data_IF_018735105533
#
_entry.id   IF_018735105533
#
_cell.length_a   1.000
_cell.length_b   1.000
_cell.length_c   1.000
_cell.angle_alpha   90.00
_cell.angle_beta   90.00
_cell.angle_gamma   90.00
#
_symmetry.space_group_name_H-M   'P 1'
#
loop_
_entity.id
_entity.type
_entity.pdbx_description
1 polymer ?
#
# COMPACT_ATOMS: atom_id res chain seq x y z
N UNK A 1 2.04 25.05 4.74
CA UNK A 1 2.97 25.07 6.03
C UNK A 1 3.73 25.44 4.66
N UNK A 2 5.15 26.32 5.07
CA UNK A 2 5.81 27.04 5.00
C UNK A 2 6.68 26.03 5.02
N UNK A 3 7.46 25.62 3.72
CA UNK A 3 8.81 24.73 3.38
C UNK A 3 9.48 24.23 4.55
N UNK A 4 10.15 25.34 5.26
CA UNK A 4 11.03 24.44 6.31
C UNK A 4 10.32 23.81 7.40
N UNK A 5 8.64 23.95 8.11
CA UNK A 5 7.88 23.45 8.48
C UNK A 5 7.83 21.85 8.62
N UNK A 6 7.55 21.93 6.86
CA UNK A 6 6.93 20.54 6.12
C UNK A 6 8.45 19.84 6.17
N UNK A 7 9.82 20.11 6.05
CA UNK A 7 10.81 19.58 6.43
C UNK A 7 10.75 18.99 7.58
N UNK A 8 10.86 20.24 8.64
CA UNK A 8 11.29 19.30 10.40
C UNK A 8 10.05 18.02 10.51
N UNK A 9 8.69 18.32 10.17
CA UNK A 9 7.50 17.47 10.54
C UNK A 9 8.02 15.86 9.71
N UNK A 10 8.45 16.25 8.49
CA UNK A 10 8.98 15.26 7.93
C UNK A 10 10.08 13.97 8.25
N UNK A 11 10.74 14.82 9.17
CA UNK A 11 11.81 14.03 10.16
C UNK A 11 11.37 13.74 10.88
N UNK A 12 10.50 14.20 11.48
CA UNK A 12 9.88 13.88 13.24
C UNK A 12 9.07 13.03 12.48
N UNK A 13 8.35 12.35 11.33
CA UNK A 13 7.67 11.52 11.07
C UNK A 13 8.86 10.05 11.16
N UNK A 14 9.83 10.21 10.20
CA UNK A 14 11.16 9.03 10.23
C UNK A 14 11.08 8.86 11.19
N UNK A 15 11.64 9.50 12.84
CA UNK A 15 12.12 9.56 13.99
C UNK A 15 11.05 8.66 15.13
N UNK A 16 9.66 9.07 14.57
CA UNK A 16 8.53 7.85 15.38
C UNK A 16 8.12 6.37 14.55
N UNK A 17 9.09 6.45 13.60
CA UNK A 17 8.41 5.52 12.57
C UNK A 17 9.39 3.78 13.41
N UNK A 18 10.37 3.90 14.30
CA UNK A 18 10.54 2.11 15.02
C UNK A 18 9.64 2.59 16.17
N UNK A 19 9.27 3.73 17.07
CA UNK A 19 8.51 4.22 18.62
C UNK A 19 7.37 3.16 17.96
N UNK A 20 6.36 3.27 16.75
CA UNK A 20 5.47 2.71 16.13
C UNK A 20 5.07 1.67 15.71
N UNK A 21 6.47 1.46 14.81
CA UNK A 21 6.79 -0.39 14.47
C UNK A 21 6.00 -0.97 15.72
N UNK A 22 6.96 -0.62 16.69
CA UNK A 22 7.47 -1.38 18.54
C UNK A 22 6.52 -1.70 19.10
N UNK A 23 5.67 -0.51 18.79
CA UNK A 23 4.12 0.03 19.39
C UNK A 23 3.30 -1.23 18.93
N UNK A 24 2.56 -1.04 17.41
CA UNK A 24 2.14 -2.24 17.14
C UNK A 24 2.16 -3.73 17.07
N UNK A 25 3.69 -3.92 17.40
CA UNK A 25 4.53 -5.10 17.49
C UNK A 25 3.64 -5.87 18.97
N UNK A 26 4.25 -4.65 20.08
CA UNK A 26 3.07 -5.13 21.13
C UNK A 26 2.11 -5.30 21.39
N UNK A 27 1.04 -4.75 20.40
CA UNK A 27 -0.53 -4.61 20.28
C UNK A 27 -0.41 -6.19 19.69
N UNK A 28 -0.23 -6.31 18.60
CA UNK A 28 0.10 -7.62 17.32
C UNK A 28 -0.37 -9.08 18.12
N UNK A 29 0.27 -9.27 19.44
CA UNK A 29 0.19 -10.72 20.03
C UNK A 29 -1.38 -10.75 20.59
N UNK A 30 -1.74 -9.69 21.19
CA UNK A 30 -3.02 -9.28 21.62
C UNK A 30 -4.31 -9.83 20.56
N UNK A 31 -4.01 -8.92 19.79
CA UNK A 31 -4.56 -8.87 18.38
C UNK A 31 -4.82 -10.24 17.77
N UNK A 32 -3.86 -10.82 17.98
CA UNK A 32 -3.98 -12.01 17.18
C UNK A 32 -4.64 -13.21 17.82
N UNK A 33 -4.16 -13.43 19.59
CA UNK A 33 -4.97 -14.09 20.28
C UNK A 33 -6.18 -13.55 20.72
N UNK A 34 -6.77 -12.34 20.39
CA UNK A 34 -8.33 -12.00 20.47
C UNK A 34 -8.47 -12.38 19.28
N UNK A 35 -8.55 -12.50 17.97
CA UNK A 35 -9.29 -12.86 16.84
C UNK A 35 -9.77 -14.42 16.72
N UNK A 36 -8.34 -15.47 17.45
CA UNK A 36 -8.14 -16.38 17.57
C UNK A 36 -7.12 -17.32 18.32
N UNK A 37 -7.48 -17.60 19.77
CA UNK A 37 -6.13 -17.69 20.43
C UNK A 37 -5.50 -19.31 19.93
N UNK A 38 -6.39 -20.00 19.06
CA UNK A 38 -4.93 -20.75 18.56
C UNK A 38 -4.72 -20.62 16.82
N UNK A 39 -4.42 -19.35 16.55
CA UNK A 39 -3.55 -19.14 15.55
C UNK A 39 -2.31 -19.86 15.29
N UNK A 40 -1.59 -19.06 16.47
CA UNK A 40 0.01 -19.55 16.56
C UNK A 40 0.46 -21.31 16.01
N UNK A 41 -1.08 -22.37 16.56
CA UNK A 41 0.04 -23.59 16.71
C UNK A 41 -0.60 -23.99 14.84
N UNK A 42 -1.44 -23.34 14.42
CA UNK A 42 -2.22 -23.51 12.82
C UNK A 42 -0.88 -23.14 11.80
N UNK A 43 -0.60 -21.85 12.64
CA UNK A 43 0.72 -20.47 11.34
C UNK A 43 1.56 -21.88 11.81
N UNK A 44 2.12 -22.74 12.79
CA UNK A 44 3.48 -23.60 13.24
C UNK A 44 3.55 -24.82 12.59
N UNK A 45 2.35 -25.41 12.29
CA UNK A 45 1.79 -26.19 11.94
C UNK A 45 1.20 -26.43 9.80
N UNK A 46 1.60 -25.65 9.36
CA UNK A 46 0.74 -25.11 8.09
C UNK A 46 -0.53 -25.55 7.91
N UNK A 47 -1.50 -25.37 8.90
CA UNK A 47 -2.77 -25.54 9.08
C UNK A 47 -3.76 -26.54 9.45
N UNK A 48 -2.19 -27.74 9.72
CA UNK A 48 -2.85 -28.98 9.54
C UNK A 48 -3.08 -29.37 11.47
N UNK A 49 -3.10 -28.31 12.61
CA UNK A 49 -3.84 -28.72 13.84
C UNK A 49 -3.82 -27.25 14.20
N UNK A 50 -5.19 -27.59 15.18
CA UNK A 50 -5.26 -26.21 15.63
C UNK A 50 -4.82 -26.21 17.32
N UNK A 51 -4.14 -27.17 17.80
CA UNK A 51 -3.90 -27.16 19.31
C UNK A 51 -2.06 -27.56 18.78
N UNK A 52 -1.54 -27.63 20.01
CA UNK A 52 -0.06 -27.71 20.36
C UNK A 52 -0.13 -29.78 20.27
N UNK A 53 0.03 -30.13 19.05
CA UNK A 53 0.31 -31.50 19.12
C UNK A 53 1.57 -32.27 19.09
N UNK A 54 2.82 -31.08 19.67
CA UNK A 54 4.19 -31.85 19.54
C UNK A 54 4.32 -31.95 21.49
N UNK A 55 3.65 -30.68 21.98
CA UNK A 55 4.44 -30.54 23.11
C UNK A 55 3.09 -30.78 24.18
N UNK A 56 2.06 -30.30 24.26
CA UNK A 56 0.69 -30.09 24.79
C UNK A 56 0.68 -31.57 24.73
N UNK A 57 0.10 -32.27 23.14
CA UNK A 57 -0.18 -33.45 23.20
C UNK A 57 0.30 -34.85 23.71
N UNK A 58 2.05 -34.39 23.89
CA UNK A 58 2.46 -35.53 24.76
C UNK A 58 2.52 -35.78 26.06
N UNK A 59 2.59 -34.61 26.79
CA UNK A 59 2.20 -33.70 28.03
C UNK A 59 1.11 -34.68 28.60
N UNK A 60 0.33 -34.44 27.62
CA UNK A 60 -1.38 -35.00 28.10
C UNK A 60 -1.55 -36.76 28.11
N UNK A 61 -0.13 -37.38 27.29
CA UNK A 61 0.15 -38.56 27.50
C UNK A 61 1.10 -38.74 28.81
N UNK A 62 1.60 -38.03 29.52
CA UNK A 62 2.67 -38.09 30.51
C UNK A 62 3.58 -38.49 30.18
N UNK A 63 4.39 -38.08 28.73
CA UNK A 63 5.23 -37.90 27.93
C UNK A 63 6.21 -36.94 28.57
N UNK A 64 7.15 -37.04 29.48
CA UNK A 64 8.38 -35.80 29.78
C UNK A 64 9.31 -34.87 28.70
N UNK A 65 8.72 -34.35 27.85
CA UNK A 65 8.92 -33.63 27.10
C UNK A 65 9.51 -32.49 27.18
N UNK A 66 9.04 -31.91 28.53
CA UNK A 66 9.84 -30.54 29.40
C UNK A 66 11.15 -30.67 29.84
N UNK A 67 11.43 -32.23 30.29
CA UNK A 67 12.78 -32.28 31.15
C UNK A 67 13.85 -32.56 30.05
N UNK A 68 13.11 -33.08 28.91
CA UNK A 68 14.05 -33.28 27.42
C UNK A 68 14.45 -31.90 26.77
N UNK A 69 13.61 -31.22 26.88
CA UNK A 69 13.58 -29.49 26.47
C UNK A 69 15.29 -29.12 27.79
N UNK A 70 14.73 -28.96 28.72
CA UNK A 70 15.51 -28.79 29.73
C UNK A 70 16.84 -29.72 29.68
N UNK A 71 16.98 -30.38 29.83
CA UNK A 71 18.42 -30.98 29.32
C UNK A 71 19.59 -30.58 28.55
N UNK A 72 18.77 -29.60 27.17
CA UNK A 72 19.85 -29.18 25.98
C UNK A 72 20.22 -27.57 26.64
N UNK A 73 19.39 -27.10 27.37
CA UNK A 73 19.71 -25.55 27.81
C UNK A 73 19.84 -25.28 28.72
N UNK A 74 19.96 -26.73 29.79
CA UNK A 74 20.39 -26.88 30.97
C UNK A 74 19.34 -26.04 32.16
N UNK A 75 19.42 -25.55 33.21
CA UNK A 75 18.77 -24.76 34.32
C UNK A 75 18.05 -23.46 34.21
N UNK A 76 18.11 -22.82 32.48
CA UNK A 76 17.62 -21.61 32.40
C UNK A 76 16.05 -21.88 32.42
N UNK A 77 15.57 -20.60 33.05
CA UNK A 77 14.42 -19.88 32.75
C UNK A 77 13.39 -19.67 32.00
N UNK A 78 13.06 -19.98 30.69
CA UNK A 78 12.50 -18.98 29.68
C UNK A 78 10.83 -18.76 30.08
N UNK A 79 10.59 -17.36 29.61
CA UNK A 79 9.02 -17.16 30.03
C UNK A 79 8.21 -17.61 28.89
N UNK A 80 8.69 -17.36 27.29
CA UNK A 80 7.65 -17.23 26.55
C UNK A 80 8.49 -18.67 25.42
N UNK A 81 7.59 -19.06 24.70
CA UNK A 81 8.08 -20.52 24.34
C UNK A 81 8.93 -20.40 22.53
N UNK A 82 9.13 -18.53 22.49
CA UNK A 82 9.66 -17.97 21.11
C UNK A 82 11.50 -18.34 21.57
N UNK A 83 11.48 -17.91 23.12
CA UNK A 83 13.18 -17.85 23.57
C UNK A 83 13.57 -19.16 23.55
N UNK A 84 12.52 -20.38 24.56
CA UNK A 84 12.60 -21.23 24.74
C UNK A 84 13.31 -22.16 23.29
N UNK A 85 12.42 -22.22 22.98
CA UNK A 85 12.88 -22.67 21.11
C UNK A 85 13.86 -22.58 20.19
N UNK A 86 13.86 -20.93 20.15
CA UNK A 86 15.15 -20.41 19.64
C UNK A 86 16.70 -20.54 20.17
N UNK A 87 16.23 -20.93 21.50
CA UNK A 87 17.46 -21.36 22.91
C UNK A 87 18.44 -23.16 22.36
N UNK A 88 17.01 -23.55 22.01
CA UNK A 88 16.80 -24.97 22.05
C UNK A 88 17.24 -25.34 20.50
N UNK A 89 17.25 -24.59 19.41
CA UNK A 89 17.36 -24.67 18.22
C UNK A 89 18.89 -24.66 17.87
N UNK A 90 19.66 -23.78 18.70
CA UNK A 90 21.14 -23.21 18.35
C UNK A 90 21.88 -24.68 18.75
N UNK A 91 21.28 -25.48 18.88
CA UNK A 91 21.98 -26.65 19.37
C UNK A 91 20.81 -28.13 18.93
N UNK A 92 20.58 -27.79 17.16
CA UNK A 92 19.78 -28.51 16.42
C UNK A 92 20.24 -30.32 16.62
N UNK A 93 21.56 -30.51 16.53
CA UNK A 93 22.36 -31.98 16.55
C UNK A 93 21.37 -32.73 18.00
N UNK A 94 21.99 -31.55 19.06
CA UNK A 94 21.13 -32.37 20.18
C UNK A 94 19.95 -32.39 20.67
N UNK A 95 19.14 -31.47 20.21
CA UNK A 95 17.97 -31.89 20.01
C UNK A 95 17.28 -32.82 19.25
N UNK A 96 17.79 -33.48 17.74
CA UNK A 96 17.20 -34.35 17.48
C UNK A 96 18.13 -35.19 17.78
N UNK A 97 19.02 -35.43 18.37
CA UNK A 97 19.27 -36.57 19.44
C UNK A 97 18.42 -36.97 20.30
N UNK A 98 18.21 -36.18 21.45
CA UNK A 98 17.88 -36.31 22.34
C UNK A 98 16.18 -36.36 21.88
N UNK A 99 15.57 -36.54 20.99
CA UNK A 99 13.71 -36.57 20.52
C UNK A 99 13.92 -37.78 20.01
N UNK A 100 15.08 -38.42 19.36
CA UNK A 100 15.16 -39.50 18.35
C UNK A 100 15.43 -40.93 19.58
N UNK A 101 16.20 -40.64 20.84
CA UNK A 101 16.83 -41.15 21.91
C UNK A 101 15.60 -41.26 22.78
N UNK A 102 14.58 -40.45 22.66
CA UNK A 102 13.11 -40.97 23.54
C UNK A 102 12.22 -42.31 22.88
N UNK A 103 12.03 -43.65 23.58
CA UNK A 103 11.40 -44.19 22.75
C UNK A 103 10.24 -43.81 22.74
N UNK A 104 9.75 -43.78 24.09
CA UNK A 104 8.11 -42.53 24.15
C UNK A 104 7.99 -41.67 23.29
N UNK A 105 8.12 -40.69 23.18
CA UNK A 105 7.76 -39.53 22.25
C UNK A 105 7.92 -40.16 20.83
N UNK A 106 8.91 -41.04 20.38
CA UNK A 106 9.12 -41.54 19.13
C UNK A 106 7.63 -42.38 18.61
N UNK A 107 7.46 -43.29 19.90
CA UNK A 107 6.22 -43.68 19.74
C UNK A 107 4.93 -42.94 19.75
N UNK A 108 4.53 -42.18 20.65
CA UNK A 108 3.77 -40.33 20.13
C UNK A 108 3.94 -40.34 18.99
N UNK A 109 5.03 -39.50 18.22
CA UNK A 109 5.12 -39.09 16.95
C UNK A 109 4.59 -39.78 15.78
N UNK A 110 5.12 -41.33 15.96
CA UNK A 110 4.16 -42.37 14.69
C UNK A 110 3.30 -42.71 14.82
N UNK A 111 2.35 -43.08 15.96
CA UNK A 111 1.26 -42.93 16.32
C UNK A 111 0.28 -41.52 15.37
N UNK A 112 0.73 -40.26 15.77
CA UNK A 112 0.23 -39.02 14.53
C UNK A 112 0.53 -38.89 13.86
N UNK A 113 0.98 -39.98 12.94
CA UNK A 113 1.84 -39.72 11.79
C UNK A 113 2.83 -38.44 11.22
N UNK A 114 3.74 -38.37 12.67
CA UNK A 114 4.37 -36.89 12.80
C UNK A 114 6.12 -38.07 12.22
N UNK A 115 6.99 -36.53 12.35
CA UNK A 115 8.57 -36.82 12.59
C UNK A 115 8.91 -36.23 13.40
N UNK A 116 10.07 -36.42 13.54
CA UNK A 116 11.20 -35.44 14.28
C UNK A 116 11.19 -33.84 13.29
N UNK A 117 11.55 -34.13 11.79
CA UNK A 117 11.62 -33.22 11.41
C UNK A 117 10.85 -32.12 11.48
N UNK A 118 9.06 -32.22 11.84
CA UNK A 118 7.89 -31.91 11.89
C UNK A 118 8.11 -31.19 13.01
N UNK A 119 8.73 -31.67 14.47
CA UNK A 119 8.88 -30.75 15.36
C UNK A 119 9.80 -29.97 15.00
N UNK A 120 10.71 -29.78 14.61
CA UNK A 120 12.16 -29.02 14.29
C UNK A 120 11.46 -28.01 13.46
N UNK A 121 10.39 -28.09 12.45
CA UNK A 121 10.02 -27.71 11.71
C UNK A 121 9.12 -26.41 11.87
N UNK A 122 8.01 -26.81 13.59
CA UNK A 122 7.07 -26.17 14.09
C UNK A 122 7.78 -25.34 15.51
N UNK A 123 9.24 -25.97 15.78
CA UNK A 123 9.75 -25.39 16.71
C UNK A 123 10.40 -24.09 16.25
N UNK A 124 11.11 -24.40 14.69
CA UNK A 124 11.20 -23.21 13.88
C UNK A 124 10.33 -21.74 13.72
N UNK A 125 9.41 -22.35 13.21
CA UNK A 125 8.06 -21.06 12.79
C UNK A 125 8.05 -20.70 13.64
N UNK A 126 7.86 -21.41 15.25
CA UNK A 126 7.72 -20.43 16.13
C UNK A 126 8.74 -19.85 17.19
N UNK A 127 9.65 -20.26 16.73
CA UNK A 127 11.15 -19.34 17.11
C UNK A 127 10.86 -17.87 16.04
N UNK A 128 11.10 -17.86 15.05
CA UNK A 128 10.82 -17.07 14.40
C UNK A 128 9.76 -16.15 14.62
N UNK A 129 8.44 -16.29 14.77
CA UNK A 129 7.21 -15.74 14.72
C UNK A 129 7.63 -13.91 14.99
N UNK A 130 8.64 -13.84 16.36
CA UNK A 130 9.04 -12.33 16.76
C UNK A 130 9.14 -11.73 15.73
N UNK A 131 10.31 -12.11 15.09
CA UNK A 131 10.77 -11.19 14.02
C UNK A 131 9.80 -11.27 12.74
N UNK A 132 9.16 -12.36 12.40
CA UNK A 132 8.29 -11.65 11.58
C UNK A 132 6.95 -10.95 11.52
N UNK A 133 6.52 -11.27 12.97
CA UNK A 133 5.46 -10.16 13.39
C UNK A 133 6.23 -8.51 13.29
N UNK A 134 7.36 -8.70 13.67
CA UNK A 134 8.23 -7.44 13.70
C UNK A 134 8.43 -7.10 12.30
N UNK A 135 8.72 -7.61 11.63
CA UNK A 135 8.86 -7.10 10.38
C UNK A 135 7.43 -7.04 9.27
N UNK A 136 6.37 -7.56 9.64
CA UNK A 136 4.96 -7.07 8.89
C UNK A 136 4.93 -5.63 9.99
N UNK A 137 5.12 -5.39 10.90
CA UNK A 137 4.99 -4.12 11.50
C UNK A 137 5.54 -2.73 11.09
N UNK A 138 6.90 -3.06 10.80
CA UNK A 138 8.11 -2.55 10.53
C UNK A 138 7.20 -2.14 8.95
N UNK A 139 7.13 -2.90 8.10
CA UNK A 139 6.55 -2.53 6.46
C UNK A 139 4.84 -1.92 6.64
N UNK A 140 4.35 -2.02 7.41
CA UNK A 140 2.87 -1.33 7.86
C UNK A 140 2.93 -0.26 8.36
N UNK A 141 4.09 0.07 8.96
CA UNK A 141 4.30 1.59 9.33
C UNK A 141 4.82 1.85 8.26
N UNK A 142 5.63 1.60 7.74
CA UNK A 142 6.61 2.27 6.48
C UNK A 142 5.50 2.65 5.58
N UNK A 143 4.49 1.95 5.40
CA UNK A 143 3.85 2.01 4.11
C UNK A 143 2.46 3.46 4.58
N UNK A 144 2.23 3.28 5.82
CA UNK A 144 1.70 4.64 6.84
C UNK A 144 2.60 5.80 6.47
N UNK A 145 3.71 5.84 6.95
CA UNK A 145 4.53 7.13 6.84
C UNK A 145 4.63 7.48 5.36
N UNK A 146 4.74 6.46 4.57
CA UNK A 146 4.95 6.58 2.76
C UNK A 146 3.57 6.83 2.41
N UNK A 147 2.44 6.98 2.76
CA UNK A 147 1.11 7.41 2.73
C UNK A 147 1.36 8.91 3.01
N UNK A 148 1.09 9.05 4.09
CA UNK A 148 1.82 10.75 5.20
C UNK A 148 2.11 11.44 4.31
N UNK A 149 3.61 11.28 4.11
CA UNK A 149 4.11 11.79 2.94
C UNK A 149 3.96 12.08 1.30
N UNK A 150 2.92 10.86 0.84
CA UNK A 150 1.86 11.79 -0.21
C UNK A 150 0.96 12.40 0.01
N UNK A 151 0.12 12.53 0.90
CA UNK A 151 -1.06 13.34 0.91
C UNK A 151 -1.07 14.15 1.62
N UNK A 152 -0.18 14.59 2.67
CA UNK A 152 0.16 15.27 3.14
C UNK A 152 1.05 16.55 2.42
N UNK A 153 1.98 16.15 2.15
CA UNK A 153 3.64 16.76 2.11
C UNK A 153 3.52 16.82 0.40
N UNK A 154 2.71 15.70 -0.45
CA UNK A 154 3.09 15.51 -2.07
C UNK A 154 4.18 15.61 -2.58
N UNK A 155 4.69 14.68 -1.33
CA UNK A 155 6.38 14.30 -2.04
C UNK A 155 6.24 13.00 -3.33
N UNK A 156 5.62 13.45 -4.03
CA UNK A 156 5.31 11.80 -4.71
C UNK A 156 6.72 11.57 -5.76
N UNK A 157 7.30 12.66 -6.49
CA UNK A 157 8.67 12.85 -7.01
C UNK A 157 9.78 12.30 -5.74
N UNK A 158 10.10 12.73 -4.82
CA UNK A 158 10.87 12.18 -3.61
C UNK A 158 10.98 10.63 -3.34
N UNK A 159 9.72 10.54 -3.35
CA UNK A 159 9.25 8.81 -2.70
C UNK A 159 9.89 7.80 -3.97
N UNK A 160 9.71 8.67 -5.07
CA UNK A 160 10.11 7.81 -5.94
C UNK A 160 11.99 7.41 -6.03
N UNK A 161 12.59 8.34 -6.33
CA UNK A 161 13.63 8.57 -6.21
C UNK A 161 13.96 8.06 -4.86
N UNK A 162 13.80 8.01 -4.09
CA UNK A 162 14.23 7.35 -2.37
C UNK A 162 14.09 5.57 -2.42
N UNK A 163 12.95 5.52 -3.38
CA UNK A 163 12.58 4.01 -3.64
C UNK A 163 13.39 3.58 -4.59
N UNK A 164 13.99 4.10 -5.43
CA UNK A 164 14.78 3.62 -6.61
C UNK A 164 16.03 3.36 -5.83
N UNK A 165 17.03 4.45 -5.08
CA UNK A 165 18.16 4.55 -4.34
C UNK A 165 17.89 3.08 -3.77
N UNK A 166 16.91 2.81 -2.75
CA UNK A 166 17.30 1.92 -1.49
C UNK A 166 17.09 1.07 -2.25
N UNK A 167 16.36 0.24 -3.75
CA UNK A 167 15.98 -0.70 -4.31
C UNK A 167 17.48 -1.16 -4.90
N UNK A 168 18.20 0.11 -5.27
CA UNK A 168 19.50 -0.26 -6.37
C UNK A 168 20.41 -0.72 -4.79
N UNK A 169 20.61 -0.19 -3.34
CA UNK A 169 21.12 -0.35 -2.47
C UNK A 169 20.73 -1.34 -1.99
N UNK A 170 19.69 -2.28 -2.19
CA UNK A 170 19.68 -3.61 -1.79
C UNK A 170 19.85 -4.60 -2.62
N UNK A 171 19.77 -4.33 -3.72
CA UNK A 171 20.19 -5.08 -5.11
C UNK A 171 21.78 -5.22 -5.18
N UNK A 172 22.76 -4.29 -5.19
CA UNK A 172 23.84 -4.69 -5.32
C UNK A 172 24.13 -5.00 -3.72
N UNK A 173 23.57 -4.72 -2.84
CA UNK A 173 24.10 -5.37 -1.07
C UNK A 173 23.81 -7.33 -0.98
N UNK A 174 22.91 -7.96 -1.85
CA UNK A 174 22.25 -8.79 -2.31
C UNK A 174 23.81 -9.51 -3.27
N UNK A 175 24.06 -8.84 -4.84
CA UNK A 175 24.85 -9.14 -5.33
C UNK A 175 26.10 -9.55 -4.68
N UNK A 176 26.80 -8.93 -3.54
CA UNK A 176 27.82 -8.99 -3.43
C UNK A 176 27.84 -9.51 -1.62
N UNK A 177 27.31 -10.22 -1.69
CA UNK A 177 26.37 -10.92 -0.33
C UNK A 177 26.88 -10.00 0.98
N UNK A 178 26.34 -9.26 1.00
CA UNK A 178 26.31 -8.51 2.28
C UNK A 178 27.32 -7.15 2.22
N UNK A 179 28.47 -7.59 1.56
CA UNK A 179 29.69 -6.33 1.51
C UNK A 179 29.59 -5.16 1.53
N UNK A 180 28.48 -4.59 1.16
CA UNK A 180 27.98 -3.07 0.60
C UNK A 180 27.71 -2.45 2.00
N UNK A 181 26.79 -3.60 2.73
CA UNK A 181 26.14 -3.06 3.98
C UNK A 181 27.03 -3.11 4.69
N UNK A 182 28.05 -4.23 5.29
CA UNK A 182 28.82 -4.61 6.06
C UNK A 182 29.82 -2.83 5.87
N UNK A 183 30.11 -2.96 4.76
CA UNK A 183 31.19 -1.67 4.90
C UNK A 183 30.77 -0.23 5.57
N UNK A 184 28.84 -0.33 4.98
CA UNK A 184 28.97 1.04 5.89
C UNK A 184 28.70 0.96 7.50
N UNK A 185 28.68 -0.16 8.18
CA UNK A 185 28.63 -0.25 9.60
C UNK A 185 29.96 0.31 10.51
N UNK A 186 31.15 0.61 9.95
CA UNK A 186 31.90 1.69 10.75
C UNK A 186 31.57 3.06 10.24
N UNK A 187 31.28 3.68 9.62
CA UNK A 187 29.89 4.64 9.58
C UNK A 187 28.74 4.78 10.21
N UNK A 188 28.41 4.16 10.29
CA UNK A 188 26.83 4.27 11.31
C UNK A 188 27.03 3.62 13.09
N UNK A 189 28.10 3.09 13.15
CA UNK A 189 29.00 3.17 14.94
C UNK A 189 29.71 4.14 15.08
N UNK A 190 30.16 5.26 13.97
CA UNK A 190 30.78 6.67 14.39
C UNK A 190 29.15 7.24 14.90
N UNK A 191 28.34 7.04 14.14
CA UNK A 191 27.32 8.27 14.28
C UNK A 191 26.73 7.37 16.09
N UNK A 192 26.23 6.74 15.86
CA UNK A 192 25.62 5.79 17.11
C UNK A 192 26.91 4.74 17.43
N UNK A 193 27.38 5.54 18.75
CA UNK A 193 28.99 5.22 19.58
C UNK A 193 28.68 3.36 19.87
N UNK A 194 27.12 3.35 20.61
CA UNK A 194 26.98 1.73 21.27
C UNK A 194 25.94 0.67 20.66
N UNK A 195 26.53 1.35 19.07
CA UNK A 195 25.56 0.17 17.84
C UNK A 195 26.83 -1.30 18.24
N UNK A 196 25.92 -2.28 18.35
CA UNK A 196 26.50 -3.53 18.16
C UNK A 196 27.00 -4.17 16.68
N UNK A 197 27.60 -4.92 15.73
CA UNK A 197 27.41 -5.43 15.02
C UNK A 197 25.93 -6.10 14.46
N UNK A 198 25.67 -6.87 15.74
CA UNK A 198 24.35 -7.45 15.42
C UNK A 198 23.34 -6.57 15.47
N UNK A 199 23.08 -5.71 16.09
CA UNK A 199 22.14 -4.79 16.02
C UNK A 199 22.36 -4.21 14.85
N UNK A 200 23.13 -3.83 14.05
CA UNK A 200 23.18 -2.74 12.87
C UNK A 200 22.92 -4.05 11.62
N UNK A 201 23.28 -5.31 11.74
CA UNK A 201 22.23 -6.33 10.96
C UNK A 201 20.89 -6.65 10.88
N UNK A 202 19.84 -6.34 12.35
CA UNK A 202 18.90 -6.44 12.88
C UNK A 202 18.27 -5.36 11.98
N UNK A 203 19.21 -4.10 12.16
CA UNK A 203 18.26 -2.75 11.31
C UNK A 203 18.99 -2.68 9.83
N UNK A 204 19.91 -3.73 9.27
CA UNK A 204 19.42 -3.61 7.77
C UNK A 204 18.76 -4.93 7.42
N UNK A 205 19.15 -5.99 7.90
CA UNK A 205 18.17 -7.48 7.10
C UNK A 205 16.53 -6.81 7.63
N UNK A 206 16.49 -6.16 8.49
CA UNK A 206 14.72 -6.19 8.73
C UNK A 206 14.37 -4.46 8.29
N UNK A 207 15.14 -3.48 8.54
CA UNK A 207 13.84 -2.21 8.58
C UNK A 207 14.65 -1.99 7.08
N UNK A 208 15.59 -2.53 6.25
CA UNK A 208 15.56 -1.67 4.61
C UNK A 208 14.83 -2.69 3.70
N UNK A 209 14.60 -3.62 3.89
CA UNK A 209 13.57 -4.65 3.21
C UNK A 209 12.25 -4.07 3.32
N UNK A 210 11.72 -3.93 4.44
CA UNK A 210 10.35 -3.54 5.15
C UNK A 210 10.04 -2.16 4.05
N UNK A 211 11.18 -1.31 4.29
CA UNK A 211 11.11 0.02 3.31
C UNK A 211 10.98 -0.38 2.09
N UNK A 212 11.71 -1.03 1.59
CA UNK A 212 11.51 -1.38 0.42
C UNK A 212 10.57 -2.03 -0.44
N UNK A 213 9.54 -3.15 0.27
CA UNK A 213 8.48 -3.41 0.56
C UNK A 213 7.41 -2.46 0.02
N UNK A 214 7.36 -1.70 1.00
CA UNK A 214 5.99 -0.80 1.58
C UNK A 214 6.85 0.69 0.14
N UNK A 215 7.59 0.41 -0.01
CA UNK A 215 8.09 2.13 -1.38
C UNK A 215 7.32 1.11 -2.52
N UNK A 216 7.55 0.14 -2.75
CA UNK A 216 6.92 -0.98 -4.17
C UNK A 216 5.30 -0.87 -3.97
N UNK A 217 4.60 -1.49 -3.15
CA UNK A 217 3.46 -1.54 -2.60
C UNK A 217 3.23 -0.12 -3.02
N UNK A 218 3.58 1.08 -2.42
CA UNK A 218 3.15 2.22 -2.63
C UNK A 218 2.88 2.77 -4.22
N UNK A 219 3.87 2.18 -4.88
CA UNK A 219 4.52 2.70 -6.31
C UNK A 219 2.88 2.05 -6.91
N UNK A 220 3.14 0.95 -6.56
CA UNK A 220 1.92 -0.41 -7.77
C UNK A 220 0.76 0.80 -7.28
N UNK A 221 0.75 0.70 -6.23
CA UNK A 221 -1.24 1.62 -6.28
C UNK A 221 -0.87 2.93 -6.66
N UNK A 222 0.03 3.45 -6.33
CA UNK A 222 -0.05 5.26 -7.17
C UNK A 222 -0.13 5.06 -8.45
N UNK A 223 0.83 3.94 -9.65
CA UNK A 223 0.36 3.49 -10.87
C UNK A 223 -0.75 3.72 -11.59
N UNK A 224 -1.33 2.61 -10.74
CA UNK A 224 -2.51 1.54 -11.27
C UNK A 224 -3.59 2.92 -11.01
N UNK A 225 -3.74 3.67 -9.79
CA UNK A 225 -4.63 5.30 -9.77
C UNK A 225 -4.64 5.89 -10.56
N UNK A 226 -2.93 6.37 -11.08
CA UNK A 226 -2.66 6.74 -12.07
C UNK A 226 -3.52 6.51 -13.64
N UNK A 227 -3.10 5.64 -13.72
CA UNK A 227 -3.56 5.31 -15.34
C UNK A 227 -4.90 5.00 -15.55
N UNK A 228 -5.71 4.67 -14.22
CA UNK A 228 -7.25 5.05 -14.06
C UNK A 228 -7.61 6.78 -14.39
N UNK A 229 -7.01 7.61 -13.70
CA UNK A 229 -7.22 9.23 -13.66
C UNK A 229 -6.61 9.45 -15.16
N UNK A 230 -5.71 9.33 -15.94
CA UNK A 230 -5.18 9.61 -17.02
C UNK A 230 -5.74 8.75 -18.27
N UNK A 231 -6.94 7.47 -18.10
CA UNK A 231 -7.51 7.01 -18.95
C UNK A 231 -9.28 7.43 -19.06
N UNK A 232 -9.45 8.28 -17.88
CA UNK A 232 -10.64 9.06 -17.39
C UNK A 232 -10.55 10.53 -18.15
N UNK A 233 -9.15 11.27 -18.34
CA UNK A 233 -8.61 12.79 -18.17
C UNK A 233 -8.87 12.35 -20.25
N UNK A 234 -8.32 11.40 -20.70
CA UNK A 234 -8.00 11.31 -22.44
C UNK A 234 -9.29 10.89 -22.70
N UNK A 235 -10.54 10.03 -21.85
CA UNK A 235 -11.85 10.12 -22.98
C UNK A 235 -12.53 11.31 -22.30
N UNK A 236 -12.50 12.27 -21.17
CA UNK A 236 -12.87 13.05 -21.23
C UNK A 236 -12.49 14.52 -22.49
N UNK A 237 -11.41 14.39 -22.93
CA UNK A 237 -10.69 14.71 -23.66
C UNK A 237 -11.50 15.26 -25.01
N UNK A 238 -11.26 13.28 -25.32
CA UNK A 238 -12.01 13.31 -26.92
C UNK A 238 -13.26 13.49 -26.55
N UNK A 239 -14.17 13.47 -25.85
CA UNK A 239 -15.79 13.69 -25.38
C UNK A 239 -15.64 14.97 -25.54
N UNK A 240 -14.89 15.66 -25.18
CA UNK A 240 -14.97 17.20 -25.21
C UNK A 240 -14.21 17.94 -26.93
N UNK A 241 -14.00 17.06 -27.43
CA UNK A 241 -13.36 17.43 -29.00
C UNK A 241 -14.57 16.87 -30.12
N UNK A 242 -15.48 16.08 -29.78
CA UNK A 242 -16.57 15.75 -29.91
C UNK A 242 -17.86 16.50 -29.92
N UNK A 243 -17.73 17.09 -28.66
CA UNK A 243 -18.97 17.97 -28.06
C UNK A 243 -18.69 19.60 -28.75
N UNK A 244 -17.14 19.89 -29.14
CA UNK A 244 -16.78 21.03 -29.98
C UNK A 244 -17.37 21.20 -31.15
N UNK A 245 -16.82 20.20 -32.24
CA UNK A 245 -17.19 19.84 -33.25
C UNK A 245 -18.56 19.85 -33.60
N UNK A 246 -19.31 19.02 -33.07
CA UNK A 246 -20.55 19.07 -33.26
C UNK A 246 -21.75 20.22 -32.73
N UNK A 247 -20.99 21.08 -31.87
CA UNK A 247 -21.49 22.65 -31.32
C UNK A 247 -21.58 23.39 -33.07
N UNK A 248 -20.61 23.19 -33.66
CA UNK A 248 -20.17 23.65 -34.70
C UNK A 248 -21.37 23.34 -35.80
N UNK A 249 -21.41 22.42 -36.29
CA UNK A 249 -22.29 21.97 -37.08
C UNK A 249 -23.71 21.92 -36.43
N UNK A 250 -24.20 21.72 -35.06
CA UNK A 250 -25.76 22.04 -34.61
C UNK A 250 -25.85 23.60 -34.74
N UNK A 251 -25.20 24.40 -34.59
CA UNK A 251 -25.19 26.01 -34.70
C UNK A 251 -25.58 26.41 -36.30
N UNK A 252 -24.96 25.59 -37.58
CA UNK A 252 -25.47 25.60 -38.89
C UNK A 252 -26.78 25.17 -38.73
N UNK A 253 -26.93 24.04 -38.67
CA UNK A 253 -28.55 23.36 -38.63
C UNK A 253 -29.73 24.58 -37.98
N UNK A 254 -29.51 24.51 -36.58
CA UNK A 254 -30.47 25.99 -35.98
C UNK A 254 -30.46 27.24 -36.55
N UNK A 255 -29.40 27.89 -37.48
CA UNK A 255 -29.44 28.69 -38.46
C UNK A 255 -30.18 28.80 -39.36
N UNK A 256 -30.37 27.66 -40.18
CA UNK A 256 -30.88 27.24 -41.47
C UNK A 256 -32.52 26.89 -40.81
N UNK A 257 -32.68 26.05 -39.76
CA UNK A 257 -33.99 26.55 -39.45
C UNK A 257 -35.21 27.37 -39.31
N UNK A 258 -34.18 28.64 -38.57
CA UNK A 258 -34.62 29.30 -37.93
C UNK A 258 -34.99 30.09 -39.30
N UNK A 259 -34.41 30.41 -39.95
CA UNK A 259 -34.40 31.41 -41.43
C UNK A 259 -35.53 30.61 -42.39
N UNK A 260 -35.77 29.00 -42.88
CA UNK A 260 -36.58 28.32 -43.46
C UNK A 260 -37.77 28.05 -42.80
N UNK A 261 -37.78 27.66 -41.66
CA UNK A 261 -38.77 26.84 -41.17
C UNK A 261 -39.00 26.64 -39.33
N UNK A 262 -39.32 28.06 -39.02
CA UNK A 262 -39.21 28.07 -37.58
C UNK A 262 -39.50 27.60 -36.32
N UNK A 263 -40.90 26.92 -37.05
CA UNK A 263 -41.62 25.96 -36.19
C UNK A 263 -41.80 24.47 -36.63
N UNK A 264 -40.83 24.13 -37.20
CA UNK A 264 -39.60 22.50 -36.82
C UNK A 264 -39.13 23.12 -35.30
N UNK A 265 -39.23 22.03 -34.69
CA UNK A 265 -38.72 21.89 -33.17
C UNK A 265 -37.27 20.74 -33.74
N UNK A 266 -36.04 21.24 -33.38
CA UNK A 266 -34.94 20.39 -33.05
C UNK A 266 -34.95 19.21 -31.59
N UNK A 267 -35.87 18.34 -32.06
CA UNK A 267 -36.17 17.43 -30.84
C UNK A 267 -34.86 16.79 -30.05
N UNK A 268 -33.43 16.93 -30.87
CA UNK A 268 -32.52 16.18 -29.86
C UNK A 268 -31.27 16.83 -30.59
N UNK A 269 -30.25 17.51 -29.82
CA UNK A 269 -29.29 18.08 -30.05
C UNK A 269 -28.07 16.88 -29.76
N UNK A 270 -26.93 16.30 -30.12
CA UNK A 270 -25.96 15.48 -29.53
C UNK A 270 -25.05 16.08 -29.61
N UNK A 271 -24.97 16.85 -28.27
CA UNK A 271 -24.01 18.00 -27.78
C UNK A 271 -23.95 17.14 -26.24
N UNK A 272 -22.89 16.94 -26.04
CA UNK A 272 -22.53 16.46 -24.26
C UNK A 272 -22.57 17.73 -23.29
N UNK A 273 -23.21 18.04 -23.34
CA UNK A 273 -23.19 19.44 -21.92
C UNK A 273 -22.34 18.89 -20.96
N UNK A 274 -22.76 17.81 -20.11
CA UNK A 274 -22.12 17.38 -19.03
C UNK A 274 -20.87 17.58 -19.03
N UNK A 275 -20.07 16.74 -20.56
CA UNK A 275 -18.27 17.15 -20.21
C UNK A 275 -17.74 18.18 -20.61
N UNK A 276 -18.56 19.33 -21.23
CA UNK A 276 -18.07 20.72 -21.25
C UNK A 276 -18.30 21.19 -19.59
N UNK A 277 -19.22 20.78 -19.12
CA UNK A 277 -19.56 20.99 -17.94
C UNK A 277 -18.49 20.46 -16.90
N UNK A 278 -17.67 19.55 -16.76
CA UNK A 278 -17.01 18.70 -16.00
C UNK A 278 -15.60 19.31 -16.80
N UNK A 279 -15.57 19.85 -17.89
CA UNK A 279 -13.94 20.30 -18.32
C UNK A 279 -14.41 21.56 -17.58
N UNK A 280 -14.72 22.67 -17.37
CA UNK A 280 -15.03 24.07 -16.83
C UNK A 280 -14.77 24.01 -15.35
N UNK A 281 -15.60 22.72 -14.57
CA UNK A 281 -15.22 22.89 -13.32
C UNK A 281 -13.98 22.22 -13.20
N UNK A 282 -13.17 21.84 -13.63
CA UNK A 282 -11.73 21.53 -13.49
C UNK A 282 -10.48 22.41 -13.95
N UNK A 283 -11.20 23.48 -14.80
CA UNK A 283 -10.25 24.88 -15.16
C UNK A 283 -11.04 26.23 -14.15
N UNK A 284 -10.87 26.04 -12.90
CA UNK A 284 -11.68 27.44 -12.28
C UNK A 284 -11.01 28.83 -12.35
N UNK A 285 -9.22 28.85 -13.08
CA UNK A 285 -8.74 29.67 -13.81
C UNK A 285 -9.34 30.67 -14.58
N UNK A 286 -9.99 29.93 -15.67
CA UNK A 286 -10.71 30.67 -16.96
C UNK A 286 -11.62 31.25 -16.85
N UNK A 287 -11.83 32.70 -17.10
CA UNK A 287 -13.15 33.34 -17.00
C UNK A 287 -14.07 32.75 -17.99
N UNK A 288 -13.69 32.36 -19.15
CA UNK A 288 -14.41 31.99 -20.39
C UNK A 288 -15.27 30.91 -20.12
N UNK A 289 -14.69 29.97 -19.15
CA UNK A 289 -14.73 28.54 -18.91
C UNK A 289 -16.08 28.83 -17.69
N UNK A 290 -15.81 29.73 -16.73
CA UNK A 290 -16.92 30.03 -15.82
C UNK A 290 -17.93 30.79 -16.21
N UNK A 291 -17.94 31.69 -17.26
CA UNK A 291 -18.95 31.84 -17.74
C UNK A 291 -19.79 30.85 -18.28
N UNK A 292 -19.06 29.88 -19.22
CA UNK A 292 -19.88 28.59 -19.98
C UNK A 292 -20.43 28.10 -18.96
N UNK A 293 -19.60 27.34 -17.73
CA UNK A 293 -20.60 26.66 -16.59
C UNK A 293 -21.66 27.51 -16.17
N UNK A 294 -21.67 28.71 -15.78
CA UNK A 294 -22.81 29.07 -15.37
C UNK A 294 -24.06 29.32 -16.21
N UNK A 295 -23.98 29.19 -17.74
CA UNK A 295 -24.69 29.06 -19.29
C UNK A 295 -25.26 27.57 -18.98
N UNK A 296 -24.35 26.77 -18.69
CA UNK A 296 -24.41 25.10 -19.08
C UNK A 296 -25.59 25.03 -17.62
N UNK A 297 -24.88 25.35 -16.43
CA UNK A 297 -25.81 25.28 -15.33
C UNK A 297 -27.31 25.42 -15.53
N UNK A 298 -27.79 26.90 -15.52
CA UNK A 298 -29.05 27.43 -15.99
C UNK A 298 -29.51 26.84 -16.89
N UNK A 299 -29.35 26.49 -18.14
CA UNK A 299 -29.79 25.57 -19.43
C UNK A 299 -29.99 24.40 -18.79
N UNK A 300 -29.45 23.73 -17.78
CA UNK A 300 -29.76 22.34 -17.23
C UNK A 300 -31.06 22.31 -16.24
N UNK A 301 -31.03 23.12 -15.40
CA UNK A 301 -32.26 24.15 -15.04
C UNK A 301 -33.65 24.11 -15.75
N UNK A 302 -33.05 24.79 -16.73
CA UNK A 302 -34.14 25.35 -17.92
C UNK A 302 -34.45 24.39 -18.51
N UNK A 303 -34.14 22.85 -18.60
CA UNK A 303 -34.69 21.78 -19.76
C UNK A 303 -35.70 21.25 -19.68
N UNK A 304 -36.36 21.73 -18.23
CA UNK A 304 -37.67 20.95 -18.17
C UNK A 304 -38.69 22.03 -18.49
N UNK A 305 -38.42 23.27 -19.40
CA UNK A 305 -39.56 24.11 -20.11
C UNK A 305 -39.38 24.35 -21.51
N UNK A 306 -39.91 23.92 -22.24
CA UNK A 306 -39.84 23.82 -23.61
C UNK A 306 -39.24 25.18 -24.56
N UNK A 307 -38.17 24.75 -24.58
CA UNK A 307 -36.88 25.95 -25.00
C UNK A 307 -37.28 26.27 -26.51
N UNK A 308 -37.17 27.09 -27.07
CA UNK A 308 -37.12 27.81 -28.42
C UNK A 308 -36.13 27.50 -29.55
N UNK A 309 -36.14 27.11 -30.79
CA UNK A 309 -35.16 26.66 -31.39
C UNK A 309 -33.93 28.24 -30.94
N UNK A 310 -34.42 29.42 -31.03
CA UNK A 310 -33.95 30.60 -31.52
C UNK A 310 -33.04 30.57 -29.77
N UNK A 311 -33.71 30.53 -28.94
CA UNK A 311 -33.17 30.56 -27.41
C UNK A 311 -31.94 29.12 -27.54
N UNK A 312 -32.33 28.13 -27.83
CA UNK A 312 -31.18 27.19 -28.29
C UNK A 312 -30.04 27.62 -29.01
N UNK A 313 -30.31 28.77 -30.18
CA UNK A 313 -29.02 28.94 -30.95
C UNK A 313 -28.09 29.98 -30.53
N UNK A 314 -28.76 31.33 -29.43
CA UNK A 314 -28.30 31.92 -28.88
C UNK A 314 -27.18 30.97 -27.74
N UNK A 315 -27.81 30.10 -27.19
CA UNK A 315 -27.16 29.86 -25.71
C UNK A 315 -26.04 29.00 -26.21
N UNK A 316 -25.73 28.22 -27.51
CA UNK A 316 -24.84 27.38 -28.28
C UNK A 316 -23.86 28.49 -28.65
N UNK A 317 -24.26 29.36 -29.51
CA UNK A 317 -23.24 30.20 -30.32
C UNK A 317 -22.30 31.06 -28.85
N UNK A 318 -22.97 31.38 -27.67
CA UNK A 318 -22.77 32.16 -26.99
C UNK A 318 -21.46 31.30 -26.05
N UNK A 319 -21.97 29.73 -26.10
CA UNK A 319 -20.75 28.80 -25.44
C UNK A 319 -19.65 28.32 -26.68
N UNK A 320 -20.03 28.64 -27.99
CA UNK A 320 -18.73 28.34 -28.60
C UNK A 320 -18.17 29.66 -28.85
N UNK A 321 -18.13 30.53 -29.09
CA UNK A 321 -17.75 31.65 -28.57
C UNK A 321 -16.62 31.86 -27.64
N UNK A 322 -17.31 31.76 -26.29
CA UNK A 322 -16.50 31.95 -25.12
C UNK A 322 -15.37 30.39 -25.49
N UNK A 323 -15.80 28.91 -25.55
CA UNK A 323 -14.63 28.01 -25.97
C UNK A 323 -13.42 28.89 -26.83
N UNK A 324 -13.71 29.06 -28.15
CA UNK A 324 -12.69 30.06 -28.99
C UNK A 324 -12.00 31.15 -28.35
N UNK A 325 -12.34 31.03 -27.03
CA UNK A 325 -11.83 32.89 -26.39
C UNK A 325 -10.61 31.98 -24.97
N UNK A 326 -11.19 30.74 -25.06
CA UNK A 326 -10.53 30.06 -23.62
C UNK A 326 -8.86 30.00 -24.00
N UNK A 327 -8.18 30.17 -23.95
CA UNK A 327 -6.44 29.46 -24.07
C UNK A 327 -6.49 28.61 -23.77
N UNK A 328 -7.11 28.15 -22.20
CA UNK A 328 -7.15 26.66 -21.67
C UNK A 328 -7.56 25.84 -22.58
N UNK A 329 -8.59 26.24 -23.03
CA UNK A 329 -9.31 25.09 -24.33
C UNK A 329 -8.94 25.11 -25.27
N UNK A 330 -8.29 26.02 -25.81
CA UNK A 330 -7.59 25.79 -27.09
C UNK A 330 -6.14 24.81 -27.07
N UNK A 331 -5.18 25.16 -25.81
CA UNK A 331 -4.69 24.31 -25.80
C UNK A 331 -4.69 23.00 -25.60
N UNK A 332 -5.77 22.78 -25.35
CA UNK A 332 -6.52 20.96 -25.55
C UNK A 332 -6.99 20.80 -26.25
N UNK A 333 -7.70 21.33 -27.26
CA UNK A 333 -8.74 21.13 -28.32
C UNK A 333 -7.79 21.42 -29.74
N UNK A 334 -6.99 21.96 -30.16
CA UNK A 334 -6.40 22.32 -31.19
C UNK A 334 -5.24 22.03 -30.48
#
# INVERSE_FOLDING_TARGET
>A
MKHPVKTIFALLLMYVYLPIAFLLYMCSFQVISWLEPNAYYRYATDGKYTEDIFFKGAMGQEIEVSSMLESIVGSQVFKRPQDLFSAVLKKEDSLRHTLESNNEYMLYLKKNNLTVDHVIAYMKKISDLDDNLMNANLYLTALGIIMVYYLLFKYRNRIYLGAGLLYIFLVIDAFTYNLVSDAFYPQMKRLVSDLSYEDYLVTVKGLLPALREATLTFIIFDTVIQSYKDRKNKRLETDLKISYYSLEKVLNILKNIINENPKIKLVEVKINKNVILEFCKKNKQDQYLQDIKKIIEHNLQQEIRNISNLELYEIYSTIYKNLNKSTTFKAKVF
#
